data_IF_988860773915
#
_entry.id   IF_988860773915
#
_cell.length_a   1.000
_cell.length_b   1.000
_cell.length_c   1.000
_cell.angle_alpha   90.00
_cell.angle_beta   90.00
_cell.angle_gamma   90.00
#
_symmetry.space_group_name_H-M   'P 1'
#
loop_
_entity.id
_entity.type
_entity.pdbx_description
1 polymer ?
#
# COMPACT_ATOMS: atom_id res chain seq x y z
N UNK A 1 1.89 -10.49 28.67
CA UNK A 1 2.65 -9.26 28.57
C UNK A 1 3.01 -9.35 27.13
N UNK A 2 3.74 -9.68 26.94
CA UNK A 2 4.38 -10.14 25.41
C UNK A 2 3.36 -9.78 24.60
N UNK A 3 1.77 -9.63 24.29
CA UNK A 3 0.94 -9.58 23.36
C UNK A 3 0.73 -8.31 23.38
N UNK A 4 0.86 -7.49 24.56
CA UNK A 4 0.29 -6.29 24.99
C UNK A 4 1.46 -5.28 24.30
N UNK A 5 2.99 -5.59 24.81
CA UNK A 5 3.92 -5.35 24.22
C UNK A 5 4.47 -4.89 22.56
N UNK A 6 3.99 -5.86 21.92
CA UNK A 6 3.65 -6.68 20.55
C UNK A 6 2.32 -5.46 19.80
N UNK A 7 1.15 -4.94 20.50
CA UNK A 7 0.26 -4.53 19.87
C UNK A 7 0.93 -2.96 20.11
N UNK A 8 1.85 -2.11 21.24
CA UNK A 8 2.01 -1.01 21.68
C UNK A 8 3.18 -0.65 21.00
N UNK A 9 4.09 -1.74 20.21
CA UNK A 9 5.57 -1.71 19.24
C UNK A 9 4.50 -1.68 17.48
N UNK A 10 3.38 -2.23 17.10
CA UNK A 10 2.74 -1.76 16.21
C UNK A 10 1.97 -0.51 16.46
N UNK A 11 1.24 -0.33 17.20
CA UNK A 11 0.60 1.12 17.26
C UNK A 11 1.85 2.32 17.56
N UNK A 12 2.93 2.25 18.30
CA UNK A 12 3.89 3.03 17.90
C UNK A 12 4.38 3.48 16.34
N UNK A 13 4.95 2.21 16.21
CA UNK A 13 5.26 2.02 14.43
C UNK A 13 4.29 2.49 13.47
N UNK A 14 2.69 2.46 13.56
CA UNK A 14 1.12 2.93 12.83
C UNK A 14 1.84 4.40 13.11
N UNK A 15 1.64 4.72 14.08
CA UNK A 15 1.55 6.02 15.04
C UNK A 15 3.09 7.06 14.36
N UNK A 16 3.92 6.72 14.27
CA UNK A 16 5.44 6.84 13.52
C UNK A 16 5.25 7.20 12.15
N UNK A 17 4.28 6.49 11.67
CA UNK A 17 4.58 6.13 10.26
C UNK A 17 3.04 7.12 9.39
N UNK A 18 2.33 7.04 10.07
CA UNK A 18 1.00 7.92 10.03
C UNK A 18 0.79 8.84 10.36
N UNK A 19 1.59 9.55 11.31
CA UNK A 19 1.40 11.05 12.67
C UNK A 19 -0.04 10.87 13.12
N UNK A 20 -1.00 9.93 12.77
CA UNK A 20 -2.46 9.75 13.58
C UNK A 20 -2.13 9.13 14.93
N UNK A 21 -2.48 9.45 16.11
CA UNK A 21 -2.51 8.63 16.98
C UNK A 21 -3.86 7.92 17.27
N UNK A 22 -4.19 6.87 17.61
CA UNK A 22 -5.58 5.55 17.97
C UNK A 22 -6.36 6.39 18.82
N UNK A 23 -5.86 7.17 19.66
CA UNK A 23 -6.62 7.80 20.55
C UNK A 23 -7.22 8.94 20.40
N UNK A 24 -7.27 9.36 19.10
CA UNK A 24 -7.95 10.55 18.58
C UNK A 24 -8.85 10.57 17.43
N UNK A 25 -9.61 8.95 17.34
CA UNK A 25 -10.74 8.86 16.60
C UNK A 25 -12.11 9.76 17.21
N UNK A 26 -12.69 10.68 16.10
CA UNK A 26 -13.83 11.34 16.20
C UNK A 26 -15.35 10.06 16.29
N UNK A 27 -15.49 9.85 17.12
CA UNK A 27 -16.71 8.51 18.15
C UNK A 27 -17.77 8.65 16.56
N UNK A 28 -17.64 8.24 15.42
CA UNK A 28 -18.84 8.24 14.53
C UNK A 28 -19.14 6.46 14.12
N UNK A 29 -19.53 5.73 14.79
CA UNK A 29 -20.60 4.73 14.08
C UNK A 29 -21.06 4.08 15.30
N UNK A 30 -22.28 4.51 16.13
CA UNK A 30 -22.98 3.42 17.29
C UNK A 30 -24.41 4.09 17.18
N UNK A 31 -24.72 4.35 16.30
CA UNK A 31 -26.89 4.44 16.77
C UNK A 31 -27.43 3.31 15.84
N UNK A 32 -27.96 2.28 16.89
CA UNK A 32 -28.18 1.55 17.02
C UNK A 32 -29.85 2.24 16.61
N UNK A 33 -29.94 1.23 15.82
CA UNK A 33 -31.88 1.36 14.98
C UNK A 33 -33.02 1.17 15.89
N UNK A 34 -34.01 1.18 15.23
CA UNK A 34 -35.11 1.42 15.35
C UNK A 34 -36.28 2.47 16.17
N UNK A 35 -36.97 3.16 15.72
CA UNK A 35 -38.65 3.33 16.15
C UNK A 35 -38.99 3.60 14.45
N UNK A 36 -39.75 2.69 13.83
CA UNK A 36 -40.85 2.51 12.95
C UNK A 36 -41.75 3.68 12.96
N UNK A 37 -42.40 4.31 11.81
CA UNK A 37 -43.56 4.63 11.17
C UNK A 37 -43.42 5.77 10.00
N UNK A 38 -44.16 4.96 8.88
CA UNK A 38 -45.06 5.31 8.10
C UNK A 38 -45.05 6.49 6.43
N UNK A 39 -44.72 5.62 5.72
CA UNK A 39 -45.63 6.08 4.35
C UNK A 39 -45.86 7.38 3.83
N UNK A 40 -45.11 8.06 2.74
CA UNK A 40 -45.84 8.86 2.31
C UNK A 40 -44.97 9.88 0.89
N UNK A 41 -45.61 8.62 -0.04
CA UNK A 41 -45.14 9.24 -1.17
C UNK A 41 -45.21 10.56 -1.61
N UNK A 42 -44.67 10.97 -2.96
CA UNK A 42 -44.65 12.31 -3.71
C UNK A 42 -44.33 13.54 -3.34
N UNK A 43 -43.15 13.91 -4.32
CA UNK A 43 -43.20 15.10 -5.27
C UNK A 43 -42.11 15.98 -4.35
N UNK A 44 -40.82 16.54 -5.02
CA UNK A 44 -40.75 17.88 -5.59
C UNK A 44 -39.12 18.12 -5.36
N UNK A 45 -38.68 18.27 -6.75
CA UNK A 45 -37.52 18.82 -7.50
C UNK A 45 -37.86 20.36 -7.12
N UNK A 46 -36.43 21.12 -6.80
CA UNK A 46 -36.32 22.39 -6.45
C UNK A 46 -36.44 23.38 -5.56
N UNK A 47 -35.51 23.73 -4.99
CA UNK A 47 -35.16 24.75 -3.46
C UNK A 47 -33.87 25.19 -3.19
N UNK A 48 -33.11 25.44 -3.89
CA UNK A 48 -32.19 26.52 -2.95
C UNK A 48 -32.16 26.90 -2.16
N UNK A 49 -31.47 26.28 -1.29
CA UNK A 49 -31.43 26.85 0.49
C UNK A 49 -29.69 26.73 0.29
N UNK A 50 -29.47 27.89 -0.09
CA UNK A 50 -28.23 28.63 0.91
C UNK A 50 -27.71 28.22 2.62
N UNK A 51 -27.45 27.55 3.26
CA UNK A 51 -27.42 27.05 4.56
C UNK A 51 -26.52 26.79 4.83
N UNK A 52 -25.90 27.22 6.08
CA UNK A 52 -24.28 27.17 6.92
C UNK A 52 -24.46 26.20 7.23
N UNK A 53 -24.45 24.57 6.93
CA UNK A 53 -24.30 23.40 7.28
C UNK A 53 -23.72 22.76 6.98
N UNK A 54 -21.93 23.56 6.48
CA UNK A 54 -20.57 22.47 6.15
C UNK A 54 -20.74 21.63 7.24
N UNK A 55 -21.25 20.43 6.99
CA UNK A 55 -21.02 19.14 7.52
C UNK A 55 -19.94 18.85 6.37
N UNK A 56 -18.60 19.36 6.63
CA UNK A 56 -17.64 19.53 5.93
C UNK A 56 -16.77 17.84 5.40
N UNK A 57 -18.00 17.12 4.95
CA UNK A 57 -17.44 16.08 3.85
C UNK A 57 -17.80 16.85 2.49
N UNK A 58 -16.93 17.26 2.07
CA UNK A 58 -16.90 17.25 0.54
C UNK A 58 -16.24 16.04 0.07
N UNK A 59 -16.46 15.85 -1.24
CA UNK A 59 -15.29 14.96 -1.84
C UNK A 59 -14.73 14.41 -1.41
N UNK A 60 -14.53 12.65 -1.02
CA UNK A 60 -13.59 12.35 0.20
C UNK A 60 -11.81 12.10 -0.39
N UNK A 61 -11.18 13.13 -0.45
CA UNK A 61 -9.50 13.56 -1.23
C UNK A 61 -8.87 13.40 0.08
N UNK A 62 -8.30 12.55 0.23
CA UNK A 62 -6.95 12.04 1.01
C UNK A 62 -6.58 13.48 1.81
N UNK A 63 -6.41 13.33 2.71
CA UNK A 63 -5.80 14.62 3.77
C UNK A 63 -4.02 14.53 3.12
N UNK A 64 -3.37 15.29 2.90
CA UNK A 64 -2.48 15.93 3.06
C UNK A 64 -1.39 14.42 3.74
N UNK A 65 -1.75 14.49 5.15
CA UNK A 65 -0.87 13.14 5.39
C UNK A 65 -0.97 11.82 4.93
N UNK A 66 -2.71 11.85 4.80
CA UNK A 66 -2.68 9.85 3.97
C UNK A 66 -1.94 10.25 2.73
N UNK A 67 -1.93 11.31 2.20
CA UNK A 67 -1.33 11.41 1.02
C UNK A 67 0.21 11.22 0.63
N UNK A 68 0.94 11.75 1.23
CA UNK A 68 2.54 11.88 2.03
C UNK A 68 2.83 10.41 2.49
N UNK A 69 1.82 9.75 3.09
CA UNK A 69 1.72 8.20 3.59
C UNK A 69 2.16 7.30 2.47
N UNK A 70 0.99 7.44 1.41
CA UNK A 70 0.54 6.88 0.13
C UNK A 70 2.41 6.57 -0.58
N UNK A 71 2.59 7.67 -0.75
CA UNK A 71 3.80 8.03 -1.59
C UNK A 71 5.00 7.57 -0.93
N UNK A 72 5.45 7.63 0.25
CA UNK A 72 6.03 6.71 1.23
C UNK A 72 6.25 5.48 1.39
N UNK A 73 5.00 4.85 1.16
CA UNK A 73 4.83 3.50 0.73
C UNK A 73 5.24 3.23 -0.45
N UNK A 74 4.76 3.85 -1.57
CA UNK A 74 4.79 3.61 -3.05
C UNK A 74 6.48 3.70 -3.02
N UNK A 75 7.22 4.41 -3.12
CA UNK A 75 8.58 4.69 -3.08
C UNK A 75 9.27 3.31 -2.21
N UNK A 76 9.14 3.19 -0.71
CA UNK A 76 9.54 2.03 0.08
C UNK A 76 9.56 0.82 -0.78
N UNK A 77 8.24 0.43 -1.57
CA UNK A 77 7.90 -0.82 -2.35
C UNK A 77 8.91 -0.77 -3.39
N UNK A 78 9.03 0.16 -4.19
CA UNK A 78 9.42 0.47 -5.49
C UNK A 78 11.15 0.42 -5.13
N UNK A 79 12.04 0.67 -3.80
CA UNK A 79 13.00 0.57 -3.33
C UNK A 79 13.54 -1.13 -3.34
N UNK A 80 12.43 -1.56 -2.62
CA UNK A 80 12.55 -3.33 -2.18
C UNK A 80 12.76 -3.83 -3.36
N UNK A 81 11.38 -3.86 -4.40
CA UNK A 81 11.00 -4.70 -5.27
C UNK A 81 12.57 -4.38 -6.11
N UNK A 82 13.27 -3.19 -6.45
CA UNK A 82 14.26 -2.79 -6.98
C UNK A 82 15.90 -3.53 -6.25
N UNK A 83 15.67 -3.19 -5.47
CA UNK A 83 16.92 -3.53 -4.51
C UNK A 83 16.91 -5.43 -4.51
N UNK A 84 15.72 -6.04 -4.08
CA UNK A 84 15.63 -7.61 -3.99
C UNK A 84 15.77 -8.05 -5.37
N UNK A 85 15.53 -7.25 -6.77
CA UNK A 85 16.13 -8.08 -8.02
C UNK A 85 17.24 -7.82 -8.37
N UNK A 86 17.97 -6.33 -7.97
CA UNK A 86 19.29 -6.25 -7.82
C UNK A 86 20.51 -7.60 -7.58
N UNK A 87 19.95 -7.90 -5.91
CA UNK A 87 20.51 -8.56 -4.85
C UNK A 87 20.50 -9.90 -5.96
N UNK A 88 19.08 -10.38 -6.11
CA UNK A 88 19.02 -11.81 -6.83
C UNK A 88 19.88 -11.89 -8.38
N UNK A 89 19.88 -10.49 -9.45
CA UNK A 89 20.66 -10.92 -10.29
C UNK A 89 22.45 -10.98 -10.05
N UNK A 90 22.67 -10.30 -8.78
CA UNK A 90 24.59 -10.48 -8.41
C UNK A 90 24.02 -11.87 -7.84
N UNK A 91 23.40 -12.42 -7.40
CA UNK A 91 23.26 -14.19 -6.95
C UNK A 91 23.66 -14.98 -7.76
N UNK A 92 22.86 -14.90 -9.27
CA UNK A 92 22.84 -15.83 -10.15
C UNK A 92 23.77 -15.47 -10.77
N UNK A 93 24.56 -13.87 -11.15
CA UNK A 93 25.41 -13.78 -11.83
C UNK A 93 26.90 -14.64 -11.21
N UNK A 94 27.01 -14.89 -9.76
CA UNK A 94 27.87 -15.22 -8.60
C UNK A 94 28.05 -16.28 -8.84
N UNK A 95 27.08 -17.46 -9.08
CA UNK A 95 26.62 -18.87 -9.25
C UNK A 95 27.07 -19.12 -10.29
N UNK A 96 27.10 -18.66 -11.75
CA UNK A 96 27.44 -18.99 -12.91
C UNK A 96 29.08 -18.72 -13.16
N UNK A 97 29.53 -17.07 -12.36
CA UNK A 97 31.31 -17.47 -12.26
C UNK A 97 31.72 -18.55 -11.55
N UNK A 98 30.78 -19.16 -10.44
CA UNK A 98 31.66 -19.68 -9.76
C UNK A 98 31.86 -21.60 -10.42
N UNK A 99 30.52 -21.48 -10.78
CA UNK A 99 30.40 -22.89 -11.57
C UNK A 99 31.36 -22.71 -13.02
N UNK A 100 31.35 -21.47 -13.58
CA UNK A 100 32.89 -21.54 -14.74
C UNK A 100 33.81 -21.84 -14.01
N UNK A 101 34.34 -21.18 -13.05
CA UNK A 101 35.79 -21.40 -12.68
C UNK A 101 35.72 -22.95 -12.16
N UNK A 102 34.91 -23.90 -12.35
CA UNK A 102 34.58 -25.36 -11.47
C UNK A 102 34.75 -26.32 -12.40
N UNK A 103 34.63 -25.56 -13.80
CA UNK A 103 34.66 -26.20 -15.28
C UNK A 103 32.98 -27.25 -15.23
N UNK A 104 31.71 -26.51 -14.45
CA UNK A 104 30.65 -27.65 -14.28
C UNK A 104 29.47 -26.47 -15.07
N UNK A 105 30.10 -25.61 -15.33
CA UNK A 105 29.04 -24.57 -16.72
C UNK A 105 29.21 -25.30 -18.19
N UNK A 106 27.78 -25.65 -18.76
CA UNK A 106 27.71 -26.56 -19.89
C UNK A 106 28.15 -25.35 -20.77
N UNK A 107 28.72 -26.15 -22.12
CA UNK A 107 29.57 -24.91 -22.97
C UNK A 107 28.40 -24.43 -23.93
N UNK A 108 27.48 -24.55 -24.21
CA UNK A 108 25.99 -24.04 -24.52
C UNK A 108 25.19 -22.66 -23.19
N UNK A 109 25.52 -22.69 -22.15
CA UNK A 109 24.92 -21.81 -21.32
C UNK A 109 25.36 -20.78 -21.67
N UNK A 110 26.10 -19.85 -22.47
CA UNK A 110 26.22 -18.63 -22.89
C UNK A 110 25.24 -17.95 -23.69
N UNK A 111 24.90 -19.32 -24.73
CA UNK A 111 23.67 -18.78 -25.66
C UNK A 111 22.12 -19.22 -25.19
N UNK A 112 22.44 -20.46 -24.51
CA UNK A 112 20.93 -19.94 -23.65
C UNK A 112 20.61 -19.11 -22.90
N UNK A 113 21.37 -18.26 -22.17
CA UNK A 113 21.30 -17.21 -21.41
C UNK A 113 20.91 -16.16 -21.99
N UNK A 114 21.83 -15.80 -23.28
CA UNK A 114 21.59 -14.63 -24.55
C UNK A 114 19.71 -14.72 -24.73
N UNK A 115 19.39 -16.15 -25.21
CA UNK A 115 18.48 -16.35 -25.64
C UNK A 115 17.05 -15.99 -24.24
N UNK A 116 17.58 -16.54 -23.69
CA UNK A 116 16.38 -16.33 -22.46
C UNK A 116 16.44 -14.48 -21.95
N UNK A 117 17.95 -13.95 -22.11
CA UNK A 117 18.08 -12.45 -22.03
C UNK A 117 17.09 -11.41 -23.29
N UNK A 118 17.05 -12.37 -24.47
CA UNK A 118 16.46 -11.62 -25.58
C UNK A 118 14.77 -11.44 -25.63
N UNK A 119 14.43 -12.89 -25.22
CA UNK A 119 13.17 -12.99 -24.66
C UNK A 119 12.69 -12.11 -23.22
N UNK A 120 12.96 -11.99 -22.82
CA UNK A 120 12.62 -11.25 -21.58
C UNK A 120 13.03 -10.39 -21.00
N UNK A 121 13.62 -9.02 -21.80
CA UNK A 121 14.43 -8.19 -21.41
C UNK A 121 13.71 -6.66 -21.82
N UNK A 122 12.47 -6.89 -22.01
CA UNK A 122 11.26 -6.08 -22.64
C UNK A 122 9.92 -5.91 -21.25
N UNK A 123 10.43 -5.43 -19.70
CA UNK A 123 9.86 -5.59 -19.16
C UNK A 123 9.60 -3.85 -18.12
#
# INVERSE_FOLDING_TARGET
MEAVMACWEIEQSLQSLTGVSLGEGTGATMSDDDEEQIDSDANLLDGSMEGPDSLGFGPLVPTESERSLMERVRQELKHELKQGYKEKIVDIREEILRKRRAGKLPGDTTSVLKAWWQSHSKW
#
